data_IF_293784164493
#
_entry.id   IF_293784164493
#
_cell.length_a   1.000
_cell.length_b   1.000
_cell.length_c   1.000
_cell.angle_alpha   90.00
_cell.angle_beta   90.00
_cell.angle_gamma   90.00
#
_symmetry.space_group_name_H-M   'P 1'
#
loop_
_entity.id
_entity.type
_entity.pdbx_description
1 polymer ?
#
# COMPACT_ATOMS: atom_id res chain seq x y z
N UNK A 1 14.64 -3.26 3.76
CA UNK A 1 13.47 -4.24 3.34
C UNK A 1 12.37 -3.80 4.73
N UNK A 2 10.91 -4.07 4.18
CA UNK A 2 10.14 -3.31 5.20
C UNK A 2 9.37 -4.36 5.94
N UNK A 3 9.29 -4.89 6.92
CA UNK A 3 7.84 -5.49 7.19
C UNK A 3 6.32 -4.40 7.41
N UNK A 4 5.60 -5.27 7.03
CA UNK A 4 4.14 -4.41 7.12
C UNK A 4 3.21 -4.64 7.84
N UNK A 5 2.78 -3.92 9.08
CA UNK A 5 2.23 -5.09 10.05
C UNK A 5 0.86 -3.93 10.14
N UNK A 6 -0.07 -5.09 10.47
CA UNK A 6 -1.63 -4.46 10.53
C UNK A 6 -2.46 -5.08 11.36
N UNK A 7 -3.36 -4.82 12.09
CA UNK A 7 -4.76 -5.56 12.67
C UNK A 7 -5.83 -5.12 12.28
N UNK A 8 -6.09 -4.45 11.42
CA UNK A 8 -7.34 -4.69 10.48
C UNK A 8 -7.44 -5.03 9.46
N UNK A 9 -8.15 -6.09 9.23
CA UNK A 9 -8.21 -6.43 7.67
C UNK A 9 -8.58 -5.27 6.65
N UNK A 10 -7.90 -5.25 5.65
CA UNK A 10 -8.21 -3.63 4.41
C UNK A 10 -9.02 -4.85 3.39
N UNK A 11 -9.37 -6.14 3.71
CA UNK A 11 -10.12 -7.17 2.55
C UNK A 11 -11.40 -6.30 2.21
N UNK A 12 -11.65 -6.36 0.71
CA UNK A 12 -12.70 -5.97 0.65
C UNK A 12 -14.17 -6.71 1.24
N UNK A 13 -15.10 -5.70 1.86
CA UNK A 13 -16.00 -6.08 2.86
C UNK A 13 -15.68 -6.30 4.67
N UNK A 14 -14.56 -5.98 4.64
CA UNK A 14 -14.43 -6.08 6.05
C UNK A 14 -15.16 -4.57 6.64
N UNK A 15 -15.07 -4.92 7.99
CA UNK A 15 -15.04 -3.75 8.86
C UNK A 15 -14.24 -2.95 9.23
N UNK A 16 -14.29 -1.68 9.51
CA UNK A 16 -13.44 -0.87 10.44
C UNK A 16 -13.08 -1.19 11.65
N UNK A 17 -12.76 -1.09 12.21
CA UNK A 17 -12.46 -1.39 13.63
C UNK A 17 -12.16 -0.06 14.00
N UNK A 18 -12.73 0.21 15.42
CA UNK A 18 -12.05 1.26 15.99
C UNK A 18 -10.80 1.41 16.40
N UNK A 19 -10.42 3.00 16.23
CA UNK A 19 -9.38 3.41 16.74
C UNK A 19 -8.84 2.64 18.41
N UNK A 20 -9.83 2.57 19.31
CA UNK A 20 -9.26 1.93 20.37
C UNK A 20 -9.28 0.53 20.27
N UNK A 21 -10.03 -0.17 19.80
CA UNK A 21 -10.06 -1.34 19.43
C UNK A 21 -8.42 -1.71 18.45
N UNK A 22 -8.00 -0.98 17.69
CA UNK A 22 -6.88 -0.97 16.64
C UNK A 22 -5.49 -1.03 17.65
N UNK A 23 -5.73 0.16 18.31
CA UNK A 23 -4.93 0.50 19.77
C UNK A 23 -4.25 -0.99 20.24
N UNK A 24 -5.21 -1.32 21.56
CA UNK A 24 -5.32 -2.35 22.37
C UNK A 24 -5.46 -3.38 21.46
N UNK A 25 -4.93 -3.95 20.53
CA UNK A 25 -4.57 -5.26 19.78
C UNK A 25 -2.87 -5.21 19.33
N UNK A 26 -2.49 -3.68 18.59
CA UNK A 26 -1.56 -3.58 17.94
C UNK A 26 -0.41 -3.03 18.77
N UNK A 27 -0.54 -2.22 20.02
CA UNK A 27 0.20 -1.27 20.72
C UNK A 27 0.90 -2.35 21.74
N UNK A 28 0.11 -3.65 22.47
CA UNK A 28 1.67 -4.27 22.88
C UNK A 28 2.14 -5.54 22.48
N UNK A 29 1.95 -5.69 21.19
CA UNK A 29 2.21 -6.44 20.50
C UNK A 29 3.83 -5.97 19.94
N UNK A 30 3.22 -4.48 19.40
CA UNK A 30 4.62 -3.49 18.92
C UNK A 30 5.67 -3.89 20.14
N UNK A 31 5.14 -3.42 21.24
CA UNK A 31 6.52 -3.26 22.34
C UNK A 31 7.32 -4.36 21.96
N UNK A 32 6.52 -5.75 22.06
CA UNK A 32 7.43 -6.79 22.12
C UNK A 32 8.58 -7.42 20.98
N UNK A 33 7.67 -6.77 19.62
CA UNK A 33 8.62 -7.07 18.34
C UNK A 33 9.47 -5.90 18.10
N UNK A 34 9.49 -4.91 18.77
CA UNK A 34 10.55 -3.89 18.44
C UNK A 34 11.55 -4.58 19.43
N UNK A 35 11.38 -4.63 20.33
CA UNK A 35 12.15 -5.03 21.44
C UNK A 35 13.15 -6.56 21.23
N UNK A 36 12.05 -7.55 20.54
CA UNK A 36 13.17 -8.62 19.91
C UNK A 36 13.70 -8.29 18.46
N UNK A 37 13.15 -7.21 17.61
CA UNK A 37 13.77 -7.07 16.46
C UNK A 37 14.42 -5.81 16.07
N UNK A 38 14.99 -5.25 16.56
CA UNK A 38 15.45 -3.71 16.88
C UNK A 38 16.47 -3.12 15.45
N UNK A 39 16.41 -4.20 15.01
CA UNK A 39 17.29 -3.69 13.54
C UNK A 39 16.59 -4.09 12.44
N UNK A 40 15.40 -3.93 12.62
CA UNK A 40 14.32 -4.88 11.42
C UNK A 40 13.49 -3.14 11.20
N UNK A 41 13.13 -2.92 10.04
CA UNK A 41 12.16 -1.37 9.59
C UNK A 41 10.87 -2.78 9.94
N UNK A 42 10.04 -2.12 10.33
CA UNK A 42 8.50 -2.11 10.13
C UNK A 42 7.64 -0.60 9.95
N UNK A 43 6.74 -1.06 9.09
CA UNK A 43 5.93 0.14 9.01
C UNK A 43 4.65 -0.87 8.85
N UNK A 44 3.92 0.25 9.29
CA UNK A 44 2.31 0.33 9.97
C UNK A 44 1.11 0.45 9.17
N UNK A 45 0.33 -0.65 8.52
CA UNK A 45 -1.19 -0.26 7.85
C UNK A 45 -1.61 0.01 8.44
N UNK A 46 -1.70 1.36 8.95
CA UNK A 46 -2.93 2.17 9.23
C UNK A 46 -3.61 3.46 8.84
N UNK A 47 -4.81 3.65 8.95
CA UNK A 47 -4.99 5.03 8.41
C UNK A 47 -5.44 5.85 9.96
N UNK A 48 -5.14 5.86 11.05
CA UNK A 48 -5.72 6.11 12.21
C UNK A 48 -4.64 7.22 12.89
N UNK A 49 -4.84 8.38 12.95
CA UNK A 49 -3.90 9.21 13.97
C UNK A 49 -2.95 8.80 14.73
N UNK A 50 -4.28 8.46 16.07
CA UNK A 50 -4.07 8.07 17.35
C UNK A 50 -2.97 6.95 16.93
N UNK A 51 -3.51 5.33 16.67
CA UNK A 51 -2.41 4.79 16.05
C UNK A 51 -0.90 4.74 15.92
N UNK A 52 -1.09 5.61 14.74
CA UNK A 52 -0.33 5.81 13.88
C UNK A 52 1.22 6.76 15.18
N UNK A 53 0.65 7.60 15.77
CA UNK A 53 1.40 8.41 16.67
C UNK A 53 1.89 7.47 17.32
N UNK A 54 1.51 6.83 18.21
CA UNK A 54 1.57 5.84 19.59
C UNK A 54 2.81 5.07 19.10
N UNK A 55 2.21 4.67 17.96
CA UNK A 55 3.28 3.31 17.01
C UNK A 55 4.76 4.18 16.85
N UNK A 56 4.46 5.01 15.91
CA UNK A 56 5.92 6.34 15.87
C UNK A 56 7.03 6.56 16.77
N UNK A 57 6.11 6.98 17.78
CA UNK A 57 7.02 7.28 19.06
C UNK A 57 7.39 5.57 19.75
N UNK A 58 6.85 4.85 19.49
CA UNK A 58 7.30 3.39 19.83
C UNK A 58 8.88 2.63 19.04
N UNK A 59 8.83 3.20 17.70
CA UNK A 59 10.09 2.90 17.08
C UNK A 59 9.30 2.24 15.30
N UNK A 60 8.02 2.39 15.31
CA UNK A 60 7.93 2.17 13.52
C UNK A 60 8.47 3.58 12.52
N UNK A 61 8.70 2.87 11.86
CA UNK A 61 9.80 3.73 10.86
C UNK A 61 9.28 3.76 9.51
N UNK A 62 7.89 3.70 9.02
CA UNK A 62 6.92 3.86 8.13
C UNK A 62 5.84 3.68 8.30
N UNK A 63 4.69 4.65 7.54
CA UNK A 63 3.13 4.29 7.91
C UNK A 63 2.43 4.27 6.30
N UNK A 64 1.62 3.01 6.30
CA UNK A 64 0.93 2.55 4.80
C UNK A 64 -0.39 2.70 5.11
N UNK A 65 -0.92 4.10 4.41
CA UNK A 65 -1.82 4.55 4.80
C UNK A 65 -3.06 3.95 3.33
N UNK A 66 -4.08 3.53 3.41
CA UNK A 66 -4.76 2.44 2.90
C UNK A 66 -5.77 3.48 2.07
N UNK A 67 -5.78 4.66 2.77
CA UNK A 67 -6.83 5.91 2.62
C UNK A 67 -6.40 7.32 1.95
N UNK A 68 -4.55 7.39 1.70
CA UNK A 68 -3.79 8.18 1.33
C UNK A 68 -4.39 9.69 2.39
N UNK A 69 -4.63 9.66 3.73
CA UNK A 69 -5.23 10.45 4.66
C UNK A 69 -6.56 11.10 4.09
N UNK A 70 -7.39 10.23 3.71
CA UNK A 70 -9.01 10.55 3.52
C UNK A 70 -9.96 10.05 4.61
N UNK A 71 -9.42 8.86 5.21
CA UNK A 71 -10.33 8.63 6.56
C UNK A 71 -9.42 9.41 7.82
N UNK A 72 -8.38 9.60 8.20
CA UNK A 72 -8.45 10.49 9.22
C UNK A 72 -6.77 11.08 8.53
N UNK A 73 -7.60 12.64 8.20
CA UNK A 73 -6.86 14.03 8.22
C UNK A 73 -5.34 14.53 8.48
N UNK A 74 -5.91 14.06 10.19
CA UNK A 74 -4.90 13.69 11.16
C UNK A 74 -3.74 13.33 11.03
N UNK A 75 -3.37 12.11 10.58
CA UNK A 75 -2.49 10.74 9.77
C UNK A 75 -1.26 12.40 9.30
N UNK A 76 -1.91 12.95 8.65
CA UNK A 76 -0.39 13.63 7.52
C UNK A 76 -0.06 14.31 8.94
N UNK A 77 -0.84 15.11 9.54
CA UNK A 77 0.23 15.98 10.66
C UNK A 77 1.76 15.13 11.49
N UNK A 78 0.64 14.17 11.77
CA UNK A 78 1.21 13.16 12.71
C UNK A 78 2.55 13.03 12.24
N UNK A 79 2.47 11.79 11.09
CA UNK A 79 3.58 11.83 10.14
C UNK A 79 4.71 12.83 9.59
N UNK A 80 4.32 13.89 9.06
CA UNK A 80 4.75 14.63 8.84
C UNK A 80 6.17 15.15 10.07
N UNK A 81 5.29 15.03 11.82
CA UNK A 81 5.92 15.96 12.76
C UNK A 81 7.21 14.72 13.16
N UNK A 82 6.63 13.39 12.24
CA UNK A 82 7.71 12.15 13.04
C UNK A 82 9.09 12.23 11.54
N UNK A 83 8.81 12.81 10.63
CA UNK A 83 9.43 13.03 9.25
C UNK A 83 9.82 11.35 8.98
N UNK A 84 8.69 10.26 9.24
CA UNK A 84 8.64 9.34 8.57
C UNK A 84 8.57 9.05 6.88
N UNK A 85 8.90 7.84 5.96
CA UNK A 85 8.52 7.75 4.93
C UNK A 85 6.58 7.46 4.94
N UNK A 86 5.73 7.88 4.06
CA UNK A 86 4.33 7.56 3.98
C UNK A 86 4.09 7.20 2.97
N UNK A 87 3.27 5.47 3.22
CA UNK A 87 2.71 5.72 1.48
C UNK A 87 0.74 5.65 1.77
N UNK A 88 0.87 6.97 0.21
CA UNK A 88 -0.31 7.13 -0.39
C UNK A 88 -0.68 6.09 -0.79
N UNK A 89 -1.98 5.92 -0.41
CA UNK A 89 -3.00 4.40 -1.54
C UNK A 89 -4.07 5.09 -2.29
N UNK A 90 -4.49 4.76 -3.13
CA UNK A 90 -5.68 5.06 -3.70
C UNK A 90 -6.61 3.59 -3.82
N UNK A 91 -8.01 4.05 -2.87
CA UNK A 91 -8.91 3.43 -2.99
C UNK A 91 -9.88 4.24 -3.47
N UNK A 92 -10.91 3.99 -3.93
CA UNK A 92 -12.43 4.35 -4.27
C UNK A 92 -13.36 3.78 -3.63
N UNK A 93 -14.08 4.44 -2.93
CA UNK A 93 -14.85 4.59 -1.88
C UNK A 93 -14.42 3.89 -0.44
N UNK A 94 -14.83 3.13 0.27
CA UNK A 94 -14.03 2.29 1.75
C UNK A 94 -14.27 0.98 1.73
N UNK A 95 -13.66 0.04 2.01
CA UNK A 95 -13.06 -1.23 2.29
C UNK A 95 -14.70 -2.02 2.15
N UNK A 96 -15.68 -1.58 3.05
CA UNK A 96 -16.73 -2.57 3.14
C UNK A 96 -17.81 -2.06 1.35
N UNK A 97 -17.72 -1.19 1.16
CA UNK A 97 -18.47 -1.00 -0.43
C UNK A 97 -17.56 -0.56 -1.32
N UNK A 98 -16.25 -0.79 -1.27
CA UNK A 98 -15.77 -0.26 -2.27
C UNK A 98 -15.82 -1.21 -4.09
N UNK A 99 -16.13 -2.28 -3.97
CA UNK A 99 -16.77 -3.44 -4.72
C UNK A 99 -18.17 -3.10 -5.10
N UNK A 100 -19.03 -2.10 -4.78
CA UNK A 100 -20.29 -2.11 -5.26
C UNK A 100 -20.75 -1.11 -6.45
N UNK A 101 -20.18 -0.27 -6.51
CA UNK A 101 -20.03 0.83 -7.81
C UNK A 101 -18.59 1.00 -8.20
N UNK A 102 -17.95 0.35 -8.69
CA UNK A 102 -16.74 0.52 -9.79
C UNK A 102 -16.71 1.16 -11.10
N UNK A 103 -16.91 2.69 -11.03
CA UNK A 103 -16.50 2.96 -11.89
C UNK A 103 -15.93 4.13 -12.62
N UNK A 104 -14.94 3.99 -13.26
CA UNK A 104 -13.81 5.25 -14.11
C UNK A 104 -14.23 5.25 -15.26
N UNK A 105 -14.52 6.78 -15.63
CA UNK A 105 -14.24 7.10 -17.03
C UNK A 105 -12.74 6.87 -17.58
N UNK A 106 -11.47 7.37 -16.71
CA UNK A 106 -10.19 7.16 -16.77
C UNK A 106 -9.62 6.94 -15.67
N UNK A 107 -9.41 5.56 -16.02
CA UNK A 107 -8.86 5.00 -14.86
C UNK A 107 -7.12 5.72 -13.92
N UNK A 108 -6.39 5.98 -14.95
CA UNK A 108 -5.06 6.48 -14.99
C UNK A 108 -5.31 7.61 -14.77
N UNK A 109 -5.90 8.39 -15.64
CA UNK A 109 -6.30 9.92 -15.33
C UNK A 109 -6.89 10.57 -14.07
N UNK A 110 -7.90 9.72 -13.61
CA UNK A 110 -8.82 9.68 -11.84
C UNK A 110 -7.63 9.12 -11.40
N UNK A 111 -6.56 8.29 -11.08
CA UNK A 111 -5.90 8.03 -9.69
C UNK A 111 -4.34 8.89 -10.01
N UNK A 112 -4.50 9.52 -11.06
CA UNK A 112 -3.02 10.61 -11.02
C UNK A 112 -3.59 12.02 -10.50
N UNK A 113 -4.97 12.29 -10.76
CA UNK A 113 -5.61 12.98 -9.76
C UNK A 113 -5.54 13.39 -8.61
N UNK A 114 -6.17 11.67 -8.05
CA UNK A 114 -5.82 11.99 -6.75
C UNK A 114 -4.67 11.82 -5.96
N UNK A 115 -4.00 11.12 -7.06
CA UNK A 115 -2.23 11.20 -6.04
C UNK A 115 -1.88 12.79 -5.92
N UNK A 116 -2.04 13.69 -7.13
CA UNK A 116 -1.35 14.96 -7.46
C UNK A 116 -2.04 16.05 -6.02
N UNK A 117 -3.29 15.46 -5.59
CA UNK A 117 -4.01 16.25 -4.46
C UNK A 117 -3.06 15.73 -3.21
N UNK A 118 -2.99 14.64 -2.90
CA UNK A 118 -2.55 14.16 -1.93
C UNK A 118 -1.26 14.28 -1.57
N UNK A 119 0.14 14.27 -2.33
CA UNK A 119 0.74 14.62 -2.54
C UNK A 119 0.89 15.50 -1.96
N UNK A 120 0.05 16.83 -2.70
CA UNK A 120 0.32 18.42 -2.10
C UNK A 120 -0.24 18.71 -0.71
N UNK A 121 -1.20 17.75 -0.12
CA UNK A 121 -1.41 17.91 1.07
C UNK A 121 -0.22 17.14 2.01
N UNK A 122 0.28 16.11 2.18
CA UNK A 122 1.28 15.12 2.47
C UNK A 122 2.77 16.53 2.38
N UNK A 123 2.90 16.73 1.55
CA UNK A 123 4.09 17.77 1.58
C UNK A 123 3.53 18.67 2.18
N UNK A 124 2.43 19.59 2.30
CA UNK A 124 2.21 20.91 3.02
C UNK A 124 2.24 20.67 4.40
N UNK A 125 1.94 19.08 4.94
CA UNK A 125 1.82 18.60 6.29
C UNK A 125 3.30 18.28 6.54
N UNK A 126 4.59 18.66 6.05
CA UNK A 126 6.23 18.33 6.05
C UNK A 126 6.65 17.02 5.79
N UNK A 127 5.62 16.16 5.55
CA UNK A 127 5.98 14.78 4.85
C UNK A 127 7.01 14.87 3.08
N UNK A 128 8.24 14.36 3.67
CA UNK A 128 9.07 14.82 2.43
C UNK A 128 9.33 13.21 1.70
N UNK A 129 9.33 12.56 2.37
CA UNK A 129 9.53 10.68 1.86
C UNK A 129 7.87 10.41 1.51
N UNK A 130 7.59 10.53 0.24
CA UNK A 130 6.58 10.10 -0.17
C UNK A 130 6.22 9.09 -0.97
N UNK A 131 5.78 7.97 -0.90
CA UNK A 131 5.24 6.51 -1.66
C UNK A 131 4.09 7.01 -2.09
N UNK A 132 3.74 6.54 -3.64
CA UNK A 132 2.33 6.06 -3.70
C UNK A 132 2.27 4.86 -4.21
N UNK A 133 0.53 4.66 -3.55
CA UNK A 133 0.03 2.99 -4.29
C UNK A 133 -0.98 3.04 -5.22
N UNK A 134 -0.85 2.89 -6.64
CA UNK A 134 -2.24 2.58 -7.28
C UNK A 134 -3.58 2.08 -6.39
N UNK A 135 -3.43 1.14 -5.90
CA UNK A 135 -4.69 0.36 -4.80
C UNK A 135 -4.98 -0.80 -6.13
N UNK A 136 -4.09 -1.77 -6.30
CA UNK A 136 -4.58 -2.65 -7.33
C UNK A 136 -5.43 -4.15 -6.02
N UNK A 137 -6.98 -4.22 -6.91
CA UNK A 137 -7.76 -4.44 -5.92
C UNK A 137 -8.89 -3.29 -4.90
N UNK A 138 -8.66 -2.59 -5.11
CA UNK A 138 -9.31 -1.54 -4.10
C UNK A 138 -10.12 -1.08 -4.96
N UNK A 139 -11.11 -1.06 -4.68
CA UNK A 139 -12.49 -0.23 -5.56
C UNK A 139 -12.31 -0.04 -7.15
N UNK A 140 -11.71 -1.29 -7.49
CA UNK A 140 -11.32 -1.45 -9.05
C UNK A 140 -11.60 -2.79 -9.69
N UNK A 141 -12.33 -2.98 -10.80
CA UNK A 141 -12.66 -3.60 -11.66
C UNK A 141 -11.29 -5.05 -12.35
N UNK A 142 -11.28 -5.80 -12.56
CA UNK A 142 -10.76 -6.88 -13.25
C UNK A 142 -9.97 -5.63 -14.38
N UNK A 143 -10.32 -5.36 -15.16
CA UNK A 143 -10.01 -4.62 -16.33
C UNK A 143 -8.97 -3.20 -15.94
N UNK A 144 -9.79 -2.60 -14.97
CA UNK A 144 -8.97 -1.39 -14.38
C UNK A 144 -7.77 -1.61 -13.73
N UNK A 145 -7.86 -2.54 -12.93
CA UNK A 145 -6.59 -3.07 -12.73
C UNK A 145 -5.18 -3.23 -13.51
N UNK A 146 -5.85 -4.72 -14.66
CA UNK A 146 -4.68 -4.47 -15.87
C UNK A 146 -4.14 -3.35 -16.76
N UNK A 147 -5.76 -2.33 -16.31
CA UNK A 147 -5.58 -1.32 -17.33
C UNK A 147 -4.02 -0.18 -16.18
N UNK A 148 -4.37 -0.67 -14.96
CA UNK A 148 -2.81 0.37 -14.43
C UNK A 148 -1.95 -0.15 -14.58
N UNK A 149 -1.73 -1.63 -14.21
CA UNK A 149 -0.56 -2.24 -14.63
C UNK A 149 0.28 -2.08 -16.08
N UNK A 150 -0.52 -1.83 -17.19
CA UNK A 150 -0.19 -1.58 -18.46
C UNK A 150 0.44 0.11 -18.29
N UNK A 151 -0.04 0.78 -17.67
CA UNK A 151 0.36 2.24 -17.58
C UNK A 151 1.09 2.90 -16.11
N UNK A 152 1.32 1.70 -15.37
CA UNK A 152 2.14 2.24 -14.38
C UNK A 152 3.35 3.19 -14.43
N UNK A 153 3.95 3.29 -15.31
CA UNK A 153 4.85 4.04 -15.84
C UNK A 153 4.56 6.08 -16.04
N UNK A 154 3.10 5.83 -16.20
CA UNK A 154 2.88 7.41 -15.99
C UNK A 154 2.50 7.83 -14.87
N UNK A 155 2.78 7.14 -13.86
CA UNK A 155 3.01 7.67 -12.46
C UNK A 155 4.47 8.06 -12.04
N UNK A 156 4.95 8.10 -12.91
CA UNK A 156 6.60 8.19 -12.39
C UNK A 156 6.45 9.94 -13.00
N UNK A 157 5.58 10.61 -13.56
CA UNK A 157 5.50 11.56 -13.19
C UNK A 157 5.54 12.73 -12.54
N UNK A 158 4.76 11.95 -11.10
CA UNK A 158 4.76 12.75 -9.70
C UNK A 158 5.81 12.62 -9.37
N UNK A 159 7.05 12.32 -9.41
CA UNK A 159 8.12 12.19 -8.93
C UNK A 159 8.27 11.29 -7.21
N UNK A 160 7.36 10.31 -7.19
CA UNK A 160 7.07 9.94 -5.98
C UNK A 160 7.72 7.79 -6.45
N UNK A 161 8.23 7.46 -5.60
CA UNK A 161 8.36 5.90 -5.46
C UNK A 161 7.38 4.87 -5.71
N UNK A 162 6.90 4.13 -6.86
CA UNK A 162 5.77 3.63 -6.79
C UNK A 162 5.79 2.03 -6.35
N UNK A 163 4.74 1.73 -5.21
CA UNK A 163 4.51 0.37 -4.48
C UNK A 163 3.43 -0.01 -5.05
N UNK A 164 3.84 -1.28 -5.40
CA UNK A 164 2.70 -2.22 -5.68
C UNK A 164 2.40 -3.33 -4.91
N UNK A 165 1.32 -3.59 -4.98
CA UNK A 165 0.77 -4.78 -3.88
C UNK A 165 -0.27 -6.23 -4.90
N UNK A 166 0.37 -6.50 -5.95
CA UNK A 166 -0.63 -7.45 -6.45
C UNK A 166 -0.57 -8.91 -5.86
N UNK A 167 0.29 -9.40 -4.95
CA UNK A 167 0.44 -10.40 -4.59
C UNK A 167 -0.71 -11.26 -4.29
N UNK A 168 -1.39 -12.45 -4.74
CA UNK A 168 -2.10 -13.25 -4.30
C UNK A 168 -3.96 -12.15 -3.91
N UNK A 169 -4.04 -11.40 -5.86
CA UNK A 169 -4.94 -10.46 -5.42
C UNK A 169 -5.93 -11.46 -6.91
N UNK A 170 -7.43 -10.83 -6.39
CA UNK A 170 -8.28 -11.38 -7.34
C UNK A 170 -8.19 -11.66 -8.93
N UNK A 171 -7.08 -10.44 -9.40
CA UNK A 171 -6.64 -9.68 -10.84
C UNK A 171 -5.61 -11.16 -11.31
N UNK A 172 -4.99 -11.45 -10.57
CA UNK A 172 -4.19 -12.68 -11.14
C UNK A 172 -4.93 -14.02 -11.05
N UNK A 173 -5.43 -14.51 -9.63
CA UNK A 173 -6.23 -15.63 -9.46
C UNK A 173 -7.53 -16.18 -10.71
N UNK A 174 -8.16 -15.10 -10.25
CA UNK A 174 -9.29 -15.04 -11.35
C UNK A 174 -9.42 -14.96 -12.69
N UNK A 175 -7.86 -14.26 -13.25
CA UNK A 175 -7.47 -14.49 -14.64
C UNK A 175 -6.81 -16.32 -14.89
N UNK A 176 -6.56 -16.52 -13.88
CA UNK A 176 -5.95 -17.77 -14.42
C UNK A 176 -6.81 -19.05 -14.19
N UNK A 177 -7.79 -18.50 -13.71
CA UNK A 177 -9.12 -19.78 -13.29
C UNK A 177 -8.40 -20.77 -12.14
N UNK A 178 -7.39 -20.12 -11.23
CA UNK A 178 -7.22 -20.77 -9.81
C UNK A 178 -7.40 -20.32 -8.61
N UNK A 179 -6.94 -20.86 -7.56
CA UNK A 179 -6.96 -20.28 -6.15
C UNK A 179 -5.83 -19.33 -5.77
N UNK A 180 -6.05 -18.06 -4.39
CA UNK A 180 -5.25 -17.07 -4.21
C UNK A 180 -3.87 -18.23 -3.96
N UNK A 181 -3.76 -19.59 -3.39
CA UNK A 181 -2.79 -20.02 -3.20
C UNK A 181 -1.93 -20.92 -4.29
N UNK A 182 -2.34 -20.84 -5.29
CA UNK A 182 -2.14 -21.06 -6.34
C UNK A 182 -1.40 -19.92 -6.98
N UNK A 183 -1.68 -18.97 -7.02
CA UNK A 183 -1.51 -17.71 -7.80
C UNK A 183 -0.04 -17.22 -7.75
N UNK A 184 1.04 -17.97 -7.08
CA UNK A 184 2.38 -17.71 -7.00
C UNK A 184 3.80 -17.46 -8.02
N UNK A 185 2.97 -18.30 -9.20
CA UNK A 185 3.73 -18.04 -10.05
C UNK A 185 2.76 -16.70 -11.21
N UNK A 186 1.61 -16.58 -11.21
CA UNK A 186 0.56 -15.40 -11.86
C UNK A 186 1.39 -14.04 -11.08
N UNK A 187 1.56 -14.09 -9.69
CA UNK A 187 2.12 -12.79 -9.03
C UNK A 187 3.35 -12.54 -8.94
N UNK A 188 4.49 -13.34 -9.25
CA UNK A 188 5.90 -13.09 -9.84
C UNK A 188 5.70 -12.26 -11.27
N UNK A 189 5.12 -13.37 -12.48
CA UNK A 189 4.96 -12.54 -13.54
C UNK A 189 4.64 -11.27 -13.77
N UNK A 190 3.17 -10.65 -12.83
CA UNK A 190 2.51 -9.25 -12.31
C UNK A 190 4.08 -8.54 -11.89
N UNK A 191 4.81 -8.75 -11.22
CA UNK A 191 5.69 -8.54 -9.94
C UNK A 191 6.84 -7.85 -11.35
N UNK A 192 7.65 -8.76 -12.06
CA UNK A 192 8.56 -8.28 -12.91
C UNK A 192 8.12 -7.49 -13.71
N UNK A 193 6.54 -7.70 -14.30
CA UNK A 193 6.07 -6.29 -15.29
C UNK A 193 5.83 -5.76 -14.27
N UNK A 194 5.64 -5.41 -13.48
CA UNK A 194 5.35 -3.68 -12.71
C UNK A 194 7.14 -3.31 -11.95
N UNK A 195 8.03 -4.00 -12.00
CA UNK A 195 9.34 -3.07 -11.77
C UNK A 195 9.80 -2.89 -13.42
N UNK A 196 9.18 -3.22 -14.50
CA UNK A 196 9.73 -2.84 -15.53
C UNK A 196 8.91 -1.97 -15.99
N UNK A 197 7.72 -1.85 -15.65
CA UNK A 197 6.95 -0.65 -15.39
C UNK A 197 7.22 0.58 -14.77
N UNK A 198 8.16 0.64 -13.88
CA UNK A 198 8.25 1.65 -12.67
C UNK A 198 8.10 1.83 -11.26
N UNK A 199 7.54 0.42 -11.20
CA UNK A 199 7.70 -0.41 -9.83
C UNK A 199 9.33 0.35 -8.95
N UNK A 200 8.96 0.29 -7.71
CA UNK A 200 10.31 0.61 -6.62
C UNK A 200 9.85 -0.39 -5.59
N UNK A 201 8.91 -0.33 -5.15
CA UNK A 201 8.70 -1.30 -3.97
C UNK A 201 7.54 -2.41 -4.52
N UNK A 202 7.95 -4.03 -3.93
CA UNK A 202 7.13 -4.34 -4.10
C UNK A 202 6.03 -4.83 -2.46
N UNK A 203 4.83 -4.76 -2.44
CA UNK A 203 4.41 -5.61 -1.19
C UNK A 203 3.65 -6.83 -1.64
N UNK A 204 4.33 -8.19 -0.92
CA UNK A 204 4.21 -9.37 -1.41
C UNK A 204 4.10 -10.32 0.20
N UNK A 205 3.51 -11.60 -0.12
CA UNK A 205 3.23 -12.54 0.59
C UNK A 205 4.60 -13.42 0.85
N UNK A 206 5.00 -13.66 -0.64
CA UNK A 206 6.03 -14.82 -1.16
C UNK A 206 7.23 -13.92 -1.32
N UNK A 207 8.16 -13.33 -0.07
CA UNK A 207 8.87 -12.68 -0.43
C UNK A 207 10.08 -12.93 -0.97
N UNK A 208 10.81 -14.63 -0.42
CA UNK A 208 11.65 -15.32 -1.48
C UNK A 208 11.80 -15.22 -2.52
N UNK A 209 10.52 -15.35 -3.27
CA UNK A 209 10.14 -15.25 -4.63
C UNK A 209 10.28 -13.52 -5.53
N UNK A 210 9.57 -12.63 -4.47
CA UNK A 210 10.01 -11.64 -5.02
C UNK A 210 11.06 -10.83 -4.40
N UNK A 211 12.13 -11.57 -3.93
CA UNK A 211 13.68 -11.01 -3.91
C UNK A 211 14.16 -11.95 -5.51
N UNK A 212 13.91 -13.08 -5.64
CA UNK A 212 14.50 -13.76 -6.95
C UNK A 212 13.81 -12.90 -8.24
N UNK A 213 12.68 -12.53 -8.35
CA UNK A 213 12.14 -11.23 -9.07
C UNK A 213 12.90 -10.75 -9.66
N UNK A 214 13.40 -9.83 -8.36
CA UNK A 214 13.67 -8.17 -8.10
C UNK A 214 15.45 -8.53 -8.69
N UNK A 215 16.47 -9.46 -8.18
CA UNK A 215 17.92 -9.78 -8.16
C UNK A 215 17.52 -10.30 -9.54
N UNK A 216 16.61 -11.27 -10.54
CA UNK A 216 17.19 -10.89 -12.06
C UNK A 216 16.57 -10.12 -12.64
N UNK A 217 15.79 -8.97 -11.90
CA UNK A 217 15.47 -7.51 -12.87
C UNK A 217 16.32 -6.99 -13.13
N UNK A 218 17.07 -6.86 -11.61
CA UNK A 218 18.42 -6.00 -12.02
C UNK A 218 19.14 -6.29 -12.68
N UNK A 219 19.59 -7.36 -12.97
CA UNK A 219 20.57 -7.67 -14.45
C UNK A 219 19.83 -6.95 -15.40
N UNK A 220 19.01 -6.65 -15.40
CA UNK A 220 18.38 -6.23 -17.05
C UNK A 220 18.78 -4.78 -17.32
N UNK A 221 19.41 -4.41 -16.04
CA UNK A 221 19.58 -2.71 -15.95
C UNK A 221 20.77 -2.22 -16.35
#
# INVERSE_FOLDING_TARGET
>A
YFIDIGVSSSKPGSLLISPEEERNRLIPFLKVLLKEFPKTHFSLDTYNSLVAEESLDLGISMINDISGGLIDPNILYVVGLHKVPYVIMHMKGIPKSMQDDIYYQNTVQEITYFFSKQIKKASSAGINDIIIDPGFGFGKSKKNNFTLLQNLSYFENLKCPILIGISRKSMVYKTLGIGPDQSLNGTTALNAWGLDRGAKILRVHDVKEAKECIDLWLELQ
#
